data_IF_559107999033
#
_entry.id   IF_559107999033
#
_cell.length_a   1.000
_cell.length_b   1.000
_cell.length_c   1.000
_cell.angle_alpha   90.00
_cell.angle_beta   90.00
_cell.angle_gamma   90.00
#
_symmetry.space_group_name_H-M   'P 1'
#
loop_
_entity.id
_entity.type
_entity.pdbx_description
1 polymer ?
#
# COMPACT_ATOMS: atom_id res chain seq x y z
N UNK A 1 11.73 -0.29 -1.79
CA UNK A 1 10.04 0.39 -1.01
C UNK A 1 9.94 1.11 -1.57
N UNK A 2 8.78 0.84 -1.85
CA UNK A 2 7.68 2.06 -2.57
C UNK A 2 6.29 2.74 -1.86
N UNK A 3 6.00 3.81 -2.18
CA UNK A 3 4.19 4.32 -1.69
C UNK A 3 3.64 3.76 -2.75
N UNK A 4 2.29 3.07 -2.21
CA UNK A 4 1.60 2.51 -2.73
C UNK A 4 1.11 4.01 -3.61
N UNK A 5 0.87 4.71 -3.38
CA UNK A 5 -0.28 6.21 -4.09
C UNK A 5 0.85 6.65 -5.54
N UNK A 6 2.56 6.29 -5.34
CA UNK A 6 3.03 6.21 -6.64
C UNK A 6 3.20 5.02 -7.77
N UNK A 7 2.48 3.95 -7.33
CA UNK A 7 2.10 3.07 -8.00
C UNK A 7 0.65 3.21 -8.55
N UNK A 8 -0.05 3.84 -7.51
CA UNK A 8 -1.57 4.12 -8.21
C UNK A 8 -1.46 5.00 -9.75
N UNK A 9 -2.70 4.39 -10.98
CA UNK A 9 -2.49 4.50 -12.07
C UNK A 9 -1.73 4.72 -12.99
N UNK A 10 -0.36 3.97 -12.70
CA UNK A 10 0.86 3.33 -13.47
C UNK A 10 -0.02 2.46 -14.71
N UNK A 11 0.44 2.63 -15.77
CA UNK A 11 0.11 1.89 -16.93
C UNK A 11 0.81 0.31 -16.61
N UNK A 12 -0.27 -0.63 -16.78
CA UNK A 12 0.93 -2.37 -16.93
C UNK A 12 0.85 -2.72 -18.55
N UNK A 13 2.14 -2.89 -18.85
CA UNK A 13 2.40 -3.37 -19.84
C UNK A 13 3.03 -4.79 -20.13
N UNK A 14 2.27 -5.34 -21.17
CA UNK A 14 3.42 -6.90 -21.55
C UNK A 14 4.41 -6.32 -22.43
N UNK A 15 5.45 -7.28 -21.83
CA UNK A 15 6.76 -7.35 -22.52
C UNK A 15 7.01 -7.62 -23.62
N UNK A 16 5.81 -8.79 -24.21
CA UNK A 16 5.57 -9.99 -25.21
C UNK A 16 5.63 -8.79 -26.69
N UNK A 17 4.64 -7.87 -26.25
CA UNK A 17 3.92 -7.25 -27.33
C UNK A 17 3.56 -5.95 -27.37
N UNK A 18 4.34 -5.31 -26.07
CA UNK A 18 3.80 -4.05 -25.68
C UNK A 18 2.43 -3.67 -25.39
N UNK A 19 1.74 -4.57 -25.33
CA UNK A 19 0.42 -4.31 -24.95
C UNK A 19 0.18 -3.63 -23.75
N UNK A 20 -0.61 -2.60 -23.22
CA UNK A 20 -1.05 -1.88 -22.01
C UNK A 20 -2.17 -2.45 -21.89
N UNK A 21 -2.27 -3.58 -20.99
CA UNK A 21 -3.20 -4.20 -20.75
C UNK A 21 -4.58 -3.51 -19.58
N UNK A 22 -3.83 -2.30 -18.86
CA UNK A 22 -4.63 -1.76 -17.91
C UNK A 22 -3.81 -0.49 -17.31
N UNK A 23 -4.17 -0.20 -15.95
CA UNK A 23 -3.70 0.80 -14.87
C UNK A 23 -4.06 0.07 -14.19
N UNK A 24 -2.69 0.28 -12.59
CA UNK A 24 -3.13 -0.03 -11.59
C UNK A 24 -4.21 0.43 -10.62
N UNK A 25 -4.93 -0.23 -10.27
CA UNK A 25 -6.31 0.50 -8.94
C UNK A 25 -6.01 0.49 -8.00
N UNK A 26 -5.43 -0.50 -7.28
CA UNK A 26 -5.35 -1.69 -5.63
C UNK A 26 -4.47 -2.04 -5.60
N UNK A 27 -4.03 -2.38 -4.80
CA UNK A 27 -2.67 -3.87 -4.09
C UNK A 27 -3.98 -4.29 -3.08
N UNK A 28 -3.56 -5.74 -3.04
CA UNK A 28 -3.72 -6.30 -1.86
C UNK A 28 -3.00 -7.14 -1.46
N UNK A 29 -3.21 -7.59 0.00
CA UNK A 29 -2.08 -8.79 0.96
C UNK A 29 -2.77 -9.03 1.90
N UNK A 30 -2.48 -10.30 2.57
CA UNK A 30 -2.92 -10.94 3.19
C UNK A 30 -2.35 -10.03 4.88
N UNK A 31 -3.42 -9.88 5.62
CA UNK A 31 -3.37 -9.36 7.00
C UNK A 31 -2.66 -10.15 8.05
N UNK A 32 -1.78 -11.81 7.28
CA UNK A 32 -1.61 -12.29 8.97
C UNK A 32 0.32 -12.50 8.22
N UNK A 33 0.31 -12.99 6.78
CA UNK A 33 1.75 -12.60 6.41
C UNK A 33 2.52 -11.37 6.18
N UNK A 34 1.47 -10.34 5.99
CA UNK A 34 2.07 -9.15 5.29
C UNK A 34 2.43 -8.99 4.03
N UNK A 35 2.07 -10.29 3.44
CA UNK A 35 2.62 -10.43 2.06
C UNK A 35 1.94 -9.35 0.92
N UNK A 36 2.12 -8.86 -0.04
CA UNK A 36 1.67 -8.22 -1.18
C UNK A 36 1.35 -9.35 -2.09
N UNK A 37 0.04 -9.65 -2.18
CA UNK A 37 -0.31 -10.65 -3.20
C UNK A 37 -1.11 -10.85 -4.50
N UNK A 38 -0.96 -9.75 -5.00
CA UNK A 38 -1.88 -9.01 -6.19
C UNK A 38 -1.80 -7.63 -6.63
N UNK A 39 -1.40 -6.91 -7.42
CA UNK A 39 -1.68 -5.81 -8.26
C UNK A 39 -3.08 -5.61 -8.61
N UNK A 40 -4.05 -5.24 -8.63
CA UNK A 40 -5.58 -4.73 -9.15
C UNK A 40 -5.66 -4.08 -10.24
N UNK A 41 -6.28 -4.49 -11.25
CA UNK A 41 -6.28 -3.33 -12.57
C UNK A 41 -7.47 -2.37 -11.81
N UNK A 42 -7.32 -1.41 -12.57
CA UNK A 42 -8.47 -0.36 -12.66
C UNK A 42 -9.75 -0.83 -13.36
N UNK A 43 -11.30 -0.98 -13.52
CA UNK A 43 -12.13 -0.86 -13.95
C UNK A 43 -11.88 -0.31 -14.74
N UNK A 44 -12.27 -1.06 -16.18
CA UNK A 44 -12.40 0.00 -17.47
C UNK A 44 -14.69 -0.55 -17.60
N UNK A 45 -15.26 0.99 -17.42
CA UNK A 45 -16.96 0.46 -17.54
C UNK A 45 -17.63 0.17 -16.53
N UNK A 46 -18.27 -0.83 -16.99
CA UNK A 46 -19.61 -1.58 -16.23
C UNK A 46 -19.33 -3.01 -16.23
N UNK A 47 -17.61 -2.83 -15.96
CA UNK A 47 -17.14 -4.54 -15.70
C UNK A 47 -17.90 -5.16 -13.94
N UNK A 48 -18.15 -6.21 -14.14
CA UNK A 48 -18.72 -6.83 -13.03
C UNK A 48 -17.64 -7.80 -12.29
N UNK A 49 -16.53 -8.23 -12.59
CA UNK A 49 -15.11 -8.66 -12.10
C UNK A 49 -13.93 -7.42 -11.95
N UNK A 50 -13.30 -7.81 -10.83
CA UNK A 50 -12.36 -7.12 -10.78
C UNK A 50 -10.85 -7.57 -11.49
N UNK A 51 -9.97 -7.42 -12.24
CA UNK A 51 -8.79 -8.60 -12.74
C UNK A 51 -7.60 -7.85 -11.63
N UNK A 52 -6.61 -8.74 -11.46
CA UNK A 52 -5.88 -8.77 -10.71
C UNK A 52 -4.88 -9.39 -11.23
N UNK A 53 -3.41 -9.07 -11.40
CA UNK A 53 -2.23 -9.55 -11.63
C UNK A 53 -1.60 -10.18 -10.46
N UNK A 54 -1.14 -11.41 -10.04
CA UNK A 54 -0.07 -12.05 -8.74
C UNK A 54 0.98 -11.08 -9.04
N UNK A 55 1.17 -10.77 -7.63
CA UNK A 55 3.05 -10.22 -7.60
C UNK A 55 3.71 -10.51 -8.20
N UNK A 56 4.38 -12.30 -8.62
CA UNK A 56 5.03 -12.92 -8.40
C UNK A 56 4.98 -12.93 -10.58
N UNK A 57 4.17 -12.35 -11.10
CA UNK A 57 4.10 -12.16 -12.18
C UNK A 57 4.32 -10.98 -12.82
N UNK A 58 4.35 -10.17 -11.60
CA UNK A 58 5.43 -8.81 -11.88
C UNK A 58 6.60 -8.71 -12.11
N UNK A 59 7.29 -8.45 -13.80
CA UNK A 59 8.67 -8.46 -13.49
C UNK A 59 9.29 -7.38 -13.48
N UNK A 60 8.64 -6.08 -13.27
CA UNK A 60 9.09 -4.99 -12.70
C UNK A 60 8.24 -4.09 -12.41
N UNK A 61 8.54 -2.75 -11.70
CA UNK A 61 7.32 -2.50 -10.40
C UNK A 61 9.24 -1.01 -11.26
N UNK A 62 8.36 -0.71 -11.95
CA UNK A 62 9.01 1.18 -12.05
C UNK A 62 8.50 2.37 -11.57
N UNK A 63 9.07 3.18 -11.87
CA UNK A 63 8.46 4.99 -11.63
C UNK A 63 7.22 5.44 -13.00
N UNK A 64 7.25 4.55 -13.58
CA UNK A 64 6.25 5.11 -14.96
C UNK A 64 5.46 3.64 -15.59
N UNK A 65 5.37 2.82 -15.19
CA UNK A 65 5.07 1.17 -15.72
C UNK A 65 5.49 0.54 -14.39
N UNK A 66 4.57 -0.50 -14.61
CA UNK A 66 4.33 -1.70 -13.88
C UNK A 66 4.50 -2.86 -15.27
N UNK A 67 5.75 -3.82 -14.95
CA UNK A 67 6.13 -4.70 -16.25
C UNK A 67 5.99 -6.09 -16.11
N UNK A 68 4.81 -6.78 -16.90
CA UNK A 68 4.57 -7.90 -17.08
C UNK A 68 5.22 -9.25 -18.13
N UNK A 69 4.88 -10.29 -18.03
CA UNK A 69 5.06 -11.12 -19.18
C UNK A 69 3.81 -11.00 -20.15
N UNK A 70 2.99 -11.55 -20.23
CA UNK A 70 1.35 -11.78 -20.86
C UNK A 70 0.47 -11.59 -20.63
N UNK A 71 -0.57 -11.28 -21.35
CA UNK A 71 -1.79 -11.03 -20.94
C UNK A 71 -2.70 -12.17 -19.75
N UNK A 72 -1.66 -13.88 -19.91
CA UNK A 72 -2.13 -14.75 -19.01
C UNK A 72 -2.51 -14.55 -17.83
N UNK A 73 -1.63 -13.80 -17.43
CA UNK A 73 -0.91 -13.62 -16.18
C UNK A 73 -2.51 -12.71 -15.31
N UNK A 74 -3.35 -12.34 -15.95
CA UNK A 74 -4.37 -10.99 -15.54
C UNK A 74 -5.32 -12.41 -15.23
N UNK A 75 -5.86 -12.46 -14.67
CA UNK A 75 -7.03 -13.16 -13.54
C UNK A 75 -8.11 -12.34 -13.00
N UNK A 76 -9.62 -13.10 -13.03
CA UNK A 76 -10.25 -12.35 -12.85
C UNK A 76 -10.31 -12.55 -11.17
N UNK A 77 -10.86 -12.02 -9.94
CA UNK A 77 -10.58 -11.87 -8.27
C UNK A 77 -11.90 -11.92 -7.56
N UNK A 78 -12.65 -12.42 -7.13
CA UNK A 78 -13.57 -12.56 -6.57
C UNK A 78 -12.73 -12.26 -5.14
N UNK A 79 -13.99 -11.33 -3.72
CA UNK A 79 -13.67 -11.18 -2.57
C UNK A 79 -13.10 -12.47 -1.81
N UNK A 80 -12.26 -12.69 -0.99
CA UNK A 80 -11.65 -13.60 0.04
C UNK A 80 -10.60 -13.13 1.23
N UNK A 81 -10.24 -13.53 1.71
CA UNK A 81 -9.38 -13.58 2.76
C UNK A 81 -8.22 -12.09 2.95
N UNK A 82 -8.19 -11.28 2.30
CA UNK A 82 -7.46 -10.05 1.85
C UNK A 82 -7.78 -9.08 2.33
N UNK A 83 -7.14 -7.64 2.38
CA UNK A 83 -7.39 -6.78 2.37
C UNK A 83 -6.88 -5.87 0.99
N UNK A 84 -7.51 -4.69 1.01
CA UNK A 84 -7.42 -3.82 -0.37
C UNK A 84 -6.25 -2.91 0.41
N UNK A 85 -5.39 -2.11 0.06
CA UNK A 85 -4.80 -0.79 0.57
C UNK A 85 -6.11 0.12 0.68
N UNK A 86 -6.94 0.34 -0.24
CA UNK A 86 -8.10 1.38 0.06
C UNK A 86 -8.87 0.91 1.21
N UNK A 87 -8.93 0.10 2.05
CA UNK A 87 -9.45 -0.62 3.06
C UNK A 87 -9.44 -0.12 4.06
N UNK A 88 -7.52 0.16 4.01
CA UNK A 88 -7.23 0.62 5.26
C UNK A 88 -7.02 2.09 5.26
N UNK A 89 -7.16 2.65 4.29
CA UNK A 89 -7.16 4.49 4.36
C UNK A 89 -7.99 4.92 5.45
N UNK A 90 -7.68 6.05 5.86
CA UNK A 90 -8.48 6.61 6.93
C UNK A 90 -9.05 5.66 8.15
N UNK A 91 -8.10 4.55 8.66
CA UNK A 91 -8.26 3.98 9.32
C UNK A 91 -7.54 4.31 10.78
N UNK A 92 -8.03 4.26 11.80
CA UNK A 92 -7.42 4.90 12.88
C UNK A 92 -6.64 3.72 13.59
N UNK A 93 -5.29 3.96 13.75
CA UNK A 93 -4.11 3.11 14.25
C UNK A 93 -3.62 3.54 15.91
N UNK A 94 -4.14 2.01 16.42
CA UNK A 94 -3.55 2.67 17.97
C UNK A 94 -2.53 1.41 18.52
N UNK A 95 -2.34 1.61 19.37
CA UNK A 95 -1.48 1.24 20.20
C UNK A 95 -1.71 -0.08 21.46
N UNK A 96 -1.36 -0.90 21.44
CA UNK A 96 -2.11 -2.04 22.87
C UNK A 96 -2.40 -1.63 23.72
N UNK A 97 -1.52 -0.24 24.12
CA UNK A 97 -1.72 0.74 25.38
C UNK A 97 -3.44 1.56 25.50
N UNK A 98 -3.96 1.85 24.24
CA UNK A 98 -5.02 2.39 23.20
C UNK A 98 -4.13 3.98 22.66
N UNK A 99 -3.34 4.40 22.77
CA UNK A 99 -2.98 5.14 22.31
C UNK A 99 -3.43 5.58 20.88
N UNK A 100 -3.83 6.49 20.50
CA UNK A 100 -3.98 6.74 19.20
C UNK A 100 -2.97 7.38 18.30
N UNK A 101 -1.93 6.71 17.25
CA UNK A 101 -1.17 7.16 16.15
C UNK A 101 -1.89 8.25 15.07
N UNK A 102 -2.58 8.01 14.91
CA UNK A 102 -3.24 8.89 13.93
C UNK A 102 -4.00 7.94 12.71
N UNK A 103 -4.15 8.47 11.65
CA UNK A 103 -4.97 7.74 10.36
C UNK A 103 -3.93 7.27 9.55
N UNK A 104 -4.52 6.28 8.75
CA UNK A 104 -3.23 5.99 7.85
C UNK A 104 -3.70 6.60 6.24
N UNK A 105 -2.54 7.06 5.94
CA UNK A 105 -2.64 7.88 4.40
C UNK A 105 -2.88 6.82 3.27
N UNK A 106 -1.20 6.26 3.68
CA UNK A 106 -0.69 5.43 2.36
C UNK A 106 0.11 3.97 3.02
N UNK A 107 0.21 2.75 2.10
CA UNK A 107 1.04 2.06 2.58
C UNK A 107 2.38 2.02 2.08
N UNK A 108 3.81 1.51 2.45
CA UNK A 108 4.76 1.64 2.23
C UNK A 108 5.13 -0.33 1.95
N UNK A 109 5.53 -0.62 0.51
CA UNK A 109 5.80 -1.90 0.48
C UNK A 109 6.72 -1.89 -0.24
N UNK A 110 7.50 -3.28 -0.25
CA UNK A 110 8.85 -4.05 -0.71
C UNK A 110 8.05 -4.75 -1.85
N UNK A 111 7.93 -4.17 -3.43
CA UNK A 111 7.58 -5.14 -3.96
C UNK A 111 8.37 -6.47 -4.75
N UNK A 112 9.77 -6.25 -4.11
CA UNK A 112 10.79 -7.54 -4.43
C UNK A 112 11.05 -9.00 -3.70
N UNK A 113 10.53 -8.60 -2.17
CA UNK A 113 9.98 -9.44 -0.98
C UNK A 113 8.72 -9.38 -1.12
N UNK A 114 7.72 -8.56 -1.73
CA UNK A 114 6.24 -8.71 -2.03
C UNK A 114 6.14 -8.47 -0.30
N UNK A 115 6.25 -8.10 0.61
CA UNK A 115 5.79 -7.63 1.70
C UNK A 115 5.25 -5.92 2.26
N UNK A 116 4.48 -5.74 3.20
CA UNK A 116 4.42 -4.42 3.27
C UNK A 116 5.45 -4.08 4.73
N UNK A 117 5.41 -3.16 4.08
CA UNK A 117 6.96 -2.86 5.13
C UNK A 117 6.37 -1.59 6.53
N UNK A 118 5.72 -0.55 6.12
CA UNK A 118 5.65 0.39 6.85
C UNK A 118 3.83 1.20 6.52
N UNK A 119 3.12 1.47 7.35
CA UNK A 119 1.97 3.08 7.31
C UNK A 119 2.55 4.12 7.12
N UNK A 120 2.01 4.90 5.98
CA UNK A 120 2.30 6.58 6.40
C UNK A 120 0.79 7.14 6.84
N UNK A 121 1.21 7.83 7.76
CA UNK A 121 0.29 8.32 8.97
C UNK A 121 0.07 9.62 9.21
N UNK A 122 -0.87 9.84 9.04
CA UNK A 122 -1.43 11.53 9.76
C UNK A 122 -1.98 11.58 10.87
N UNK A 123 -1.72 12.74 11.93
CA UNK A 123 -2.59 13.23 12.93
C UNK A 123 -3.75 14.35 12.65
N UNK A 124 -2.91 14.83 11.90
CA UNK A 124 -3.35 16.53 11.72
C UNK A 124 -3.33 16.89 10.59
N UNK A 125 -4.08 17.91 9.35
CA UNK A 125 -3.47 18.43 8.40
C UNK A 125 -2.24 19.67 8.72
N UNK A 126 -2.42 20.22 10.16
CA UNK A 126 -1.86 20.74 10.48
C UNK A 126 -0.28 20.61 11.18
N UNK A 127 -0.37 19.35 11.68
CA UNK A 127 0.85 18.83 12.09
C UNK A 127 1.58 18.04 11.23
N UNK A 128 0.98 17.41 10.22
CA UNK A 128 1.68 16.86 8.48
C UNK A 128 2.12 18.59 8.08
N UNK A 129 1.85 19.64 8.19
CA UNK A 129 2.26 20.95 7.52
C UNK A 129 3.59 21.39 8.20
N UNK A 130 3.93 20.84 9.70
CA UNK A 130 4.65 21.25 10.68
C UNK A 130 6.11 19.97 10.85
N UNK A 131 5.39 19.29 10.83
CA UNK A 131 6.58 18.28 10.89
C UNK A 131 6.64 17.06 10.08
N UNK A 132 5.81 17.24 9.06
CA UNK A 132 5.92 15.75 8.12
C UNK A 132 5.01 15.40 8.69
N UNK A 133 4.71 14.14 7.19
CA UNK A 133 4.01 12.63 7.60
C UNK A 133 4.87 11.78 8.68
N UNK A 134 4.05 10.96 9.32
CA UNK A 134 4.98 10.06 10.28
C UNK A 134 5.16 8.81 9.79
N UNK A 135 5.93 7.69 9.41
CA UNK A 135 6.19 6.42 9.32
C UNK A 135 5.84 5.44 10.56
N UNK A 136 4.77 4.84 9.93
CA UNK A 136 4.86 3.45 11.87
C UNK A 136 5.38 2.64 10.27
N UNK A 137 6.34 2.01 11.29
CA UNK A 137 6.96 0.65 10.46
C UNK A 137 6.31 -0.52 11.04
N UNK A 138 6.18 -2.06 10.59
CA UNK A 138 4.95 -2.47 10.95
C UNK A 138 5.80 -3.94 11.22
N UNK A 139 6.52 -3.81 12.57
CA UNK A 139 7.50 -4.83 13.20
C UNK A 139 5.98 -5.82 14.00
N UNK A 140 6.60 -6.37 14.27
CA UNK A 140 5.84 -7.80 15.13
C UNK A 140 4.34 -7.64 15.07
N UNK A 141 3.62 -8.04 16.05
CA UNK A 141 1.98 -8.15 15.55
C UNK A 141 1.27 -6.97 15.72
N UNK A 142 0.98 -6.81 14.50
CA UNK A 142 0.18 -6.49 14.24
C UNK A 142 -1.25 -6.72 13.67
N UNK A 143 -2.67 -5.65 14.04
CA UNK A 143 -3.81 -6.51 14.21
C UNK A 143 -4.46 -5.72 13.14
N UNK A 144 -5.13 -6.34 11.78
CA UNK A 144 -5.73 -4.99 10.86
C UNK A 144 -7.31 -5.51 11.12
N UNK A 145 -7.88 -4.64 11.99
CA UNK A 145 -9.76 -5.15 11.98
C UNK A 145 -10.21 -3.97 10.93
N UNK A 146 -11.94 -4.71 10.89
CA UNK A 146 -12.63 -3.31 9.82
C UNK A 146 -12.33 -1.68 10.14
N UNK A 147 -12.03 -1.38 11.24
CA UNK A 147 -12.62 -0.05 11.75
C UNK A 147 -11.05 0.50 12.54
N UNK A 148 -10.13 -0.04 12.52
CA UNK A 148 -9.39 0.27 13.13
C UNK A 148 -7.71 -0.86 12.98
N UNK A 149 -6.53 -0.15 13.15
CA UNK A 149 -5.08 -1.32 12.63
C UNK A 149 -4.74 -0.77 14.54
N UNK A 150 -4.60 -2.18 14.91
CA UNK A 150 -3.61 -2.25 16.79
C UNK A 150 -2.27 -2.63 16.00
N UNK A 151 -1.44 -1.78 16.83
CA UNK A 151 0.09 -1.95 16.45
C UNK A 151 1.20 -1.98 18.09
N UNK A 152 2.00 -2.82 17.80
CA UNK A 152 2.54 -3.11 19.25
C UNK A 152 3.37 -1.46 19.87
N UNK A 153 3.54 -1.61 21.02
CA UNK A 153 4.80 -0.58 21.75
C UNK A 153 5.76 -0.24 20.95
N UNK A 154 6.64 -1.09 20.61
CA UNK A 154 7.46 -1.54 19.68
C UNK A 154 7.68 -0.86 18.04
N UNK A 155 6.62 -0.46 17.61
CA UNK A 155 6.65 0.31 16.92
C UNK A 155 5.99 1.53 16.53
N UNK A 156 5.15 2.12 17.55
CA UNK A 156 5.68 3.64 18.06
C UNK A 156 6.73 3.98 18.57
N UNK A 157 7.84 3.23 19.03
CA UNK A 157 9.50 4.15 19.40
C UNK A 157 10.03 4.41 18.12
N UNK A 158 9.46 3.31 17.04
CA UNK A 158 10.54 3.42 15.86
C UNK A 158 10.01 4.07 14.67
N UNK A 159 8.76 5.25 15.20
CA UNK A 159 8.55 5.87 14.13
C UNK A 159 9.36 7.20 14.02
N UNK A 160 9.01 7.19 12.11
CA UNK A 160 10.25 8.11 11.59
C UNK A 160 9.04 9.03 10.93
N UNK A 161 9.63 10.37 11.59
CA UNK A 161 9.16 11.80 10.59
C UNK A 161 9.49 11.63 9.53
N UNK A 162 8.94 11.90 8.35
CA UNK A 162 9.22 12.23 6.88
C UNK A 162 9.63 14.19 6.94
N UNK A 163 10.55 14.35 7.34
CA UNK A 163 10.80 15.77 7.60
C UNK A 163 10.18 16.67 6.38
N UNK A 164 9.10 17.30 6.97
CA UNK A 164 8.29 18.25 6.37
C UNK A 164 8.37 19.79 6.71
N UNK A 165 9.66 19.82 7.29
CA UNK A 165 9.70 21.36 7.95
C UNK A 165 9.98 22.30 7.18
N UNK A 166 9.35 23.14 6.79
CA UNK A 166 9.79 25.24 6.33
C UNK A 166 10.52 24.88 7.48
N UNK A 167 11.79 25.25 7.59
CA UNK A 167 13.08 24.78 8.67
C UNK A 167 13.96 23.88 8.82
N UNK A 168 15.28 24.34 7.79
CA UNK A 168 16.63 24.63 8.49
C UNK A 168 17.31 25.23 7.44
N UNK A 169 17.21 26.16 7.15
CA UNK A 169 18.78 26.83 6.85
C UNK A 169 18.53 28.08 8.18
N UNK A 170 19.57 27.65 8.73
CA UNK A 170 20.37 28.87 9.30
C UNK A 170 21.84 28.34 9.41
#
# INVERSE_FOLDING_TARGET
>A
MQKFKNVLGLPVVCVEDGEKVGRVGDIIFSPESKGVLAIILEKKGMELCRKAIAIEDVISLGDDAVIVSDVSCIKKVTKKDFIKNKELQGLHIYTKSGRDLGVVKDVIFDYENATIEALEISDGLISDIFTGRRIIPLFGKVEFGEDSIVVSEEAFDEIITTGGGINNRV
#
